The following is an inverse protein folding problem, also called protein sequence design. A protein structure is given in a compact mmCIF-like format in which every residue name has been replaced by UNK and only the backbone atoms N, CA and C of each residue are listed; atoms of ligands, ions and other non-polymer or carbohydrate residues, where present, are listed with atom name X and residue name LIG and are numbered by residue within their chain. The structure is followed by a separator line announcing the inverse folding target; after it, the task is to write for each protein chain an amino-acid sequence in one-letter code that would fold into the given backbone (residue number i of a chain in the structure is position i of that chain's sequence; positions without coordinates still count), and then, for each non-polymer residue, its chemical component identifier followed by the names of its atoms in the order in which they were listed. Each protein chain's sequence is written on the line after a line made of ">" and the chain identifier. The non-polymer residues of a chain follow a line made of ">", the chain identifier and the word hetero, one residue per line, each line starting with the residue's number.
data_IF_986132793361
#
_entry.id   IF_986132793361
#
_cell.length_a   1.000
_cell.length_b   1.000
_cell.length_c   1.000
_cell.angle_alpha   90.00
_cell.angle_beta   90.00
_cell.angle_gamma   90.00
#
_symmetry.space_group_name_H-M   'P 1'
#
loop_
_entity.id
_entity.type
_entity.pdbx_description
1 polymer ?
#
# COMPACT_ATOMS: atom_id res chain seq x y z
N UNK A 1 15.59 -1.78 18.10
CA UNK A 1 14.47 -2.83 19.21
C UNK A 1 14.66 -3.74 17.50
N UNK A 2 14.84 -4.75 17.75
CA UNK A 2 14.46 -6.12 16.84
C UNK A 2 12.33 -6.48 16.71
N UNK A 3 12.73 -5.94 15.56
CA UNK A 3 10.98 -6.11 15.28
C UNK A 3 11.09 -7.25 14.41
N UNK A 4 10.42 -8.92 14.97
CA UNK A 4 10.05 -9.76 14.73
C UNK A 4 8.91 -9.50 13.26
N UNK A 5 9.03 -9.91 12.13
CA UNK A 5 8.70 -10.24 10.70
C UNK A 5 7.84 -9.04 10.41
N UNK A 6 8.00 -7.43 10.79
CA UNK A 6 7.28 -6.50 10.39
C UNK A 6 6.84 -6.15 9.12
N UNK A 7 5.92 -5.65 9.05
CA UNK A 7 5.64 -4.95 7.42
C UNK A 7 5.81 -3.52 7.63
N UNK A 8 6.99 -3.03 7.09
CA UNK A 8 7.34 -1.55 6.89
C UNK A 8 6.78 -1.00 5.31
N UNK A 9 6.37 0.17 6.02
CA UNK A 9 5.72 1.43 4.89
C UNK A 9 6.58 2.15 4.57
N UNK A 10 6.77 2.10 3.17
CA UNK A 10 7.86 3.30 2.42
C UNK A 10 6.70 4.18 1.49
N UNK A 11 6.85 5.22 2.24
CA UNK A 11 6.22 6.46 1.65
C UNK A 11 6.59 7.01 0.35
N UNK A 12 5.56 7.22 -1.08
CA UNK A 12 5.87 7.65 -2.16
C UNK A 12 7.30 8.56 -2.35
N UNK A 13 7.72 9.18 -1.16
CA UNK A 13 8.87 10.21 -1.47
C UNK A 13 10.10 9.49 -0.57
N UNK A 14 9.82 8.17 -0.23
CA UNK A 14 11.01 7.44 0.60
C UNK A 14 11.91 7.33 -0.41
N UNK A 15 13.86 7.58 -0.34
CA UNK A 15 14.89 7.89 -0.96
C UNK A 15 14.77 6.24 -1.75
N UNK A 16 14.38 5.70 -1.12
CA UNK A 16 14.68 3.75 -1.46
C UNK A 16 13.93 3.46 -2.47
N UNK A 17 12.63 3.99 -3.08
CA UNK A 17 11.92 3.87 -4.26
C UNK A 17 12.74 4.75 -5.68
N UNK A 18 13.00 4.28 -6.56
CA UNK A 18 13.83 5.02 -7.76
C UNK A 18 12.75 4.92 -8.65
N UNK A 19 12.47 6.03 -9.07
CA UNK A 19 11.46 6.44 -10.57
C UNK A 19 12.45 7.00 -11.21
N UNK A 20 11.72 6.40 -12.34
CA UNK A 20 12.17 6.84 -13.73
C UNK A 20 11.00 7.46 -14.76
N UNK A 21 11.41 8.48 -15.60
CA UNK A 21 10.24 8.76 -16.59
C UNK A 21 9.68 10.53 -15.48
N UNK A 22 8.95 10.91 -16.19
CA UNK A 22 8.17 12.29 -15.95
C UNK A 22 7.28 11.78 -14.46
N UNK A 23 7.64 11.46 -13.53
CA UNK A 23 7.06 11.37 -12.43
C UNK A 23 6.27 12.57 -11.31
N UNK A 24 5.72 13.00 -10.95
CA UNK A 24 5.23 14.23 -10.76
C UNK A 24 4.24 13.96 -8.96
N UNK A 25 4.58 15.02 -8.02
CA UNK A 25 4.37 14.63 -6.68
C UNK A 25 2.73 15.42 -6.95
N UNK A 26 1.63 14.90 -5.96
CA UNK A 26 0.45 15.69 -6.20
C UNK A 26 -0.11 15.27 -4.51
N UNK A 27 -1.30 16.02 -4.01
CA UNK A 27 -1.96 15.74 -2.86
C UNK A 27 -3.78 15.38 -2.97
N UNK A 28 -4.08 14.87 -2.18
CA UNK A 28 -5.15 14.49 -1.63
C UNK A 28 -6.26 14.69 -3.82
N UNK A 29 -5.47 13.78 -4.38
CA UNK A 29 -5.81 14.13 -5.82
C UNK A 29 -6.83 12.91 -6.33
N UNK A 30 -6.70 12.07 -5.29
CA UNK A 30 -7.60 10.76 -6.04
C UNK A 30 -8.62 10.28 -4.66
N UNK A 31 -8.78 11.23 -3.35
CA UNK A 31 -9.51 11.24 -2.43
C UNK A 31 -11.19 10.76 -2.98
N UNK A 32 -11.78 10.73 -4.18
CA UNK A 32 -12.55 10.62 -4.31
C UNK A 32 -13.05 9.58 -5.56
N UNK A 33 -12.05 8.55 -5.60
CA UNK A 33 -12.04 7.32 -6.25
C UNK A 33 -12.36 5.84 -5.44
N UNK A 34 -13.15 5.49 -6.21
CA UNK A 34 -13.92 4.43 -6.02
C UNK A 34 -13.26 3.36 -4.56
N UNK A 35 -13.72 3.20 -4.06
CA UNK A 35 -13.51 1.90 -3.12
C UNK A 35 -12.51 2.48 -2.19
N UNK A 36 -12.26 3.85 -2.04
CA UNK A 36 -11.87 5.19 -0.59
C UNK A 36 -12.32 4.14 0.71
N UNK A 37 -12.94 3.36 0.75
CA UNK A 37 -12.99 2.84 2.06
C UNK A 37 -11.91 2.28 2.66
N UNK A 38 -10.64 2.48 2.00
CA UNK A 38 -9.41 1.65 2.45
C UNK A 38 -8.62 3.44 2.81
N UNK A 39 -9.67 4.34 3.07
CA UNK A 39 -9.09 6.01 3.39
C UNK A 39 -7.88 6.42 2.59
N UNK A 40 -7.51 7.88 3.37
CA UNK A 40 -6.63 8.29 2.80
C UNK A 40 -5.32 7.90 2.02
N UNK A 41 -4.60 9.08 1.03
CA UNK A 41 -2.90 8.29 1.10
C UNK A 41 -2.53 8.11 1.86
N UNK A 42 -1.82 6.94 1.93
CA UNK A 42 -0.33 7.76 3.36
C UNK A 42 0.21 8.77 3.07
N UNK A 43 0.24 9.30 4.39
CA UNK A 43 0.61 10.77 4.80
C UNK A 43 0.29 11.85 3.81
N UNK A 44 -0.98 11.53 2.98
CA UNK A 44 -1.19 12.74 2.20
C UNK A 44 -0.51 13.19 1.12
N UNK A 45 0.61 12.25 0.79
CA UNK A 45 1.15 12.22 -0.31
C UNK A 45 0.84 11.02 -1.49
N UNK A 46 1.60 11.71 -2.73
CA UNK A 46 1.39 11.02 -4.34
C UNK A 46 1.91 11.25 -5.10
N UNK A 47 2.90 9.89 -5.72
CA UNK A 47 3.32 10.24 -6.62
C UNK A 47 2.76 9.72 -7.96
N UNK A 48 2.46 10.69 -8.94
CA UNK A 48 1.59 10.87 -10.20
C UNK A 48 2.95 10.51 -11.56
N UNK A 49 2.38 9.95 -12.31
CA UNK A 49 2.66 10.00 -13.91
C UNK A 49 1.67 9.95 -14.83
N UNK A 50 2.19 10.64 -15.87
CA UNK A 50 1.44 10.82 -17.06
C UNK A 50 1.45 10.66 -18.60
N UNK A 51 2.75 9.92 -18.34
CA UNK A 51 3.64 9.31 -19.17
C UNK A 51 4.13 8.17 -19.12
N UNK A 52 4.94 7.46 -20.00
CA UNK A 52 5.44 5.78 -19.52
C UNK A 52 6.89 6.31 -18.82
N UNK A 53 6.79 5.48 -17.65
CA UNK A 53 7.55 5.56 -17.14
C UNK A 53 7.89 4.40 -16.22
N UNK A 54 8.84 4.34 -14.78
CA UNK A 54 8.91 3.13 -14.02
C UNK A 54 9.04 3.46 -12.76
N UNK A 55 8.55 2.56 -11.87
CA UNK A 55 9.46 2.69 -10.26
C UNK A 55 9.80 1.33 -9.72
N UNK A 56 11.22 1.01 -9.01
CA UNK A 56 12.19 0.32 -9.15
C UNK A 56 12.64 0.25 -7.33
N UNK A 57 12.13 -0.79 -7.02
CA UNK A 57 12.49 -1.10 -5.61
C UNK A 57 13.43 -2.76 -5.92
N UNK A 58 14.51 -2.58 -4.29
CA UNK A 58 15.04 -3.55 -3.79
C UNK A 58 14.66 -3.79 -2.79
N UNK A 59 13.97 -5.25 -2.66
CA UNK A 59 14.04 -5.66 -0.81
C UNK A 59 14.69 -6.77 -0.59
N UNK A 60 15.07 -7.36 0.53
CA UNK A 60 15.28 -8.50 1.17
C UNK A 60 14.03 -8.99 2.26
N UNK A 61 13.73 -10.39 1.52
CA UNK A 61 12.56 -10.95 2.11
C UNK A 61 11.81 -11.56 1.12
N UNK A 62 10.51 -12.05 2.18
CA UNK A 62 9.34 -12.69 1.25
C UNK A 62 8.79 -11.92 0.68
N UNK A 63 8.03 -10.62 1.16
CA UNK A 63 6.55 -10.17 0.76
C UNK A 63 7.23 -8.52 0.54
N UNK A 64 6.98 -8.18 -0.61
CA UNK A 64 6.72 -6.53 -0.89
C UNK A 64 5.12 -6.40 -1.92
N UNK A 65 4.44 -5.03 -1.37
CA UNK A 65 3.34 -4.95 -2.14
C UNK A 65 3.96 -3.04 -2.80
N UNK A 66 3.26 -3.03 -3.89
CA UNK A 66 3.15 -1.70 -4.23
C UNK A 66 1.60 -0.93 -4.19
N UNK A 67 1.15 -0.11 -3.63
CA UNK A 67 -0.39 0.52 -3.62
C UNK A 67 -0.65 1.56 -4.18
N UNK A 68 -1.41 2.01 -4.71
CA UNK A 68 -2.02 3.46 -5.05
C UNK A 68 -3.43 3.54 -5.92
N UNK A 69 -3.42 4.19 -6.98
CA UNK A 69 -4.53 4.43 -7.58
C UNK A 69 -4.66 4.79 -8.82
N UNK A 70 -6.01 4.25 -9.74
CA UNK A 70 -5.63 4.54 -10.83
C UNK A 70 -7.80 4.59 -11.60
N UNK A 71 -7.89 5.13 -12.47
CA UNK A 71 -9.07 5.15 -13.56
C UNK A 71 -8.93 4.62 -14.74
N UNK A 72 -9.01 3.05 -14.86
CA UNK A 72 -8.92 2.46 -16.05
C UNK A 72 -9.98 3.20 -16.71
N UNK A 73 -9.56 3.12 -18.06
CA UNK A 73 -10.46 3.42 -19.40
C UNK A 73 -9.92 2.91 -20.51
N UNK A 74 -11.46 1.76 -21.29
CA UNK A 74 -10.68 1.03 -22.56
C UNK A 74 -10.47 2.25 -23.41
N UNK A 75 -9.13 2.45 -24.43
CA UNK A 75 -8.85 3.46 -25.37
C UNK A 75 -9.02 2.17 -26.59
N UNK A 76 -8.73 2.78 -27.54
CA UNK A 76 -8.11 1.76 -28.74
C UNK A 76 -6.69 1.22 -28.43
N UNK A 77 -6.15 1.18 -27.92
CA UNK A 77 -4.99 0.83 -27.94
C UNK A 77 -4.73 -0.28 -26.58
N UNK A 78 -5.95 -0.42 -26.14
CA UNK A 78 -6.59 -1.23 -24.75
C UNK A 78 -6.70 -0.69 -22.92
N UNK A 79 -6.49 -1.01 -21.88
CA UNK A 79 -6.66 -0.54 -20.87
C UNK A 79 -5.80 0.71 -20.95
N UNK A 80 -6.06 1.72 -20.11
CA UNK A 80 -5.74 3.22 -19.95
C UNK A 80 -5.74 3.59 -18.60
N UNK A 81 -5.03 3.88 -17.12
CA UNK A 81 -3.68 3.44 -17.56
C UNK A 81 -2.82 1.90 -17.64
N UNK A 82 -2.12 1.34 -18.23
CA UNK A 82 -1.81 -0.36 -18.52
C UNK A 82 -0.39 -0.11 -17.85
N UNK A 83 -0.34 -0.97 -17.14
CA UNK A 83 1.16 -1.50 -15.96
C UNK A 83 1.51 -2.89 -16.23
N UNK A 84 2.61 -3.19 -16.34
CA UNK A 84 3.32 -4.36 -15.48
C UNK A 84 3.98 -4.10 -14.50
N UNK A 85 3.60 -5.13 -13.82
CA UNK A 85 4.33 -5.66 -12.42
C UNK A 85 5.23 -6.46 -12.26
N UNK A 86 6.60 -6.17 -12.85
CA UNK A 86 7.72 -7.27 -12.80
C UNK A 86 8.52 -7.57 -11.19
N UNK A 87 8.41 -8.64 -10.70
CA UNK A 87 8.62 -8.89 -9.75
C UNK A 87 9.97 -10.34 -10.00
N UNK A 88 11.03 -9.96 -10.15
CA UNK A 88 12.61 -11.00 -10.41
C UNK A 88 11.93 -11.12 -11.56
N UNK A 89 11.51 -10.11 -12.25
CA UNK A 89 11.00 -10.19 -13.86
C UNK A 89 9.95 -10.68 -14.17
N UNK A 90 9.17 -11.75 -13.67
CA UNK A 90 8.24 -11.62 -13.56
C UNK A 90 6.57 -11.48 -13.43
N UNK A 91 5.54 -11.22 -14.37
CA UNK A 91 4.13 -10.34 -13.63
C UNK A 91 3.02 -11.21 -13.61
N UNK A 92 2.89 -11.43 -12.19
CA UNK A 92 2.01 -12.30 -11.61
C UNK A 92 0.36 -11.65 -11.71
N UNK A 93 0.12 -10.53 -12.22
CA UNK A 93 -1.04 -9.56 -11.73
C UNK A 93 -2.06 -9.11 -12.57
N UNK A 94 -3.09 -10.04 -12.48
CA UNK A 94 -4.30 -9.34 -13.52
C UNK A 94 -4.78 -7.96 -13.21
N UNK A 95 -5.02 -7.42 -14.18
CA UNK A 95 -5.87 -5.94 -14.41
C UNK A 95 -7.40 -5.63 -13.99
N UNK A 96 -7.09 -4.54 -13.03
CA UNK A 96 -8.21 -4.50 -12.86
C UNK A 96 -9.52 -3.91 -13.87
N UNK A 97 -11.06 -3.89 -13.26
CA UNK A 97 -11.94 -3.74 -14.55
C UNK A 97 -12.78 -2.10 -14.03
N UNK A 98 -12.53 -1.92 -12.87
CA UNK A 98 -12.93 -0.73 -12.63
C UNK A 98 -12.02 0.54 -12.23
N UNK A 99 -12.39 1.69 -11.53
CA UNK A 99 -11.85 3.01 -10.45
C UNK A 99 -11.77 2.62 -9.19
N UNK A 100 -10.28 2.82 -8.98
CA UNK A 100 -9.76 2.03 -7.54
C UNK A 100 -9.01 2.94 -6.68
N UNK A 101 -9.01 3.28 -5.88
CA UNK A 101 -8.57 4.25 -4.51
C UNK A 101 -7.84 3.00 -3.86
N UNK A 102 -6.57 3.17 -3.58
CA UNK A 102 -5.92 2.27 -2.87
C UNK A 102 -5.98 0.68 -3.05
N UNK A 103 -5.85 0.68 -4.47
CA UNK A 103 -5.43 -0.66 -5.02
C UNK A 103 -3.84 -0.96 -4.92
N UNK A 104 -3.52 -2.19 -4.66
CA UNK A 104 -2.90 -3.16 -5.18
C UNK A 104 -2.04 -3.68 -6.82
N UNK A 105 -0.86 -2.80 -6.96
CA UNK A 105 -0.71 -2.76 -8.31
C UNK A 105 0.40 -4.09 -8.13
N UNK A 106 1.01 -4.15 -7.35
CA UNK A 106 1.64 -5.44 -7.50
C UNK A 106 1.78 -5.86 -5.58
N UNK A 107 1.50 -7.34 -5.75
CA UNK A 107 1.96 -7.85 -4.79
C UNK A 107 2.63 -9.38 -4.43
N UNK A 108 3.54 -9.57 -3.91
CA UNK A 108 4.46 -11.03 -4.24
C UNK A 108 3.40 -12.19 -3.01
N UNK A 109 3.03 -13.01 -3.68
CA UNK A 109 3.11 -14.57 -2.63
C UNK A 109 4.42 -14.49 -1.92
N UNK A 110 4.24 -14.71 -0.38
CA UNK A 110 5.30 -15.41 -0.08
C UNK A 110 6.63 -15.96 -0.79
N UNK A 111 7.82 -15.12 -0.95
CA UNK A 111 9.04 -15.40 -1.87
C UNK A 111 9.51 -16.29 -0.59
N UNK A 112 10.71 -17.27 -1.16
CA UNK A 112 12.35 -17.54 -0.71
C UNK A 112 12.42 -16.10 0.03
N UNK A 113 13.74 -16.63 0.91
CA UNK A 113 14.48 -15.43 1.87
C UNK A 113 15.40 -15.52 0.67
N UNK A 114 15.91 -13.87 0.47
CA UNK A 114 16.62 -13.24 -0.24
C UNK A 114 16.85 -12.07 -0.81
N UNK A 115 17.11 -11.64 -2.06
CA UNK A 115 17.00 -10.51 -1.94
C UNK A 115 16.39 -10.47 -3.68
N UNK A 116 15.22 -9.25 -3.82
CA UNK A 116 14.32 -9.13 -4.73
C UNK A 116 14.36 -7.95 -5.55
N UNK A 117 13.23 -7.90 -6.53
CA UNK A 117 13.29 -7.05 -6.70
C UNK A 117 11.78 -6.51 -7.54
N UNK A 118 11.69 -5.44 -7.19
CA UNK A 118 9.90 -4.90 -7.59
C UNK A 118 10.18 -4.22 -8.84
N UNK A 119 9.43 -4.25 -9.92
CA UNK A 119 9.94 -2.81 -10.97
C UNK A 119 8.04 -2.56 -11.55
N UNK A 120 7.76 -1.99 -11.34
CA UNK A 120 6.24 -1.43 -12.31
C UNK A 120 6.51 -0.77 -13.02
N UNK A 121 6.23 -0.84 -13.97
CA UNK A 121 6.13 -0.40 -15.57
C UNK A 121 5.22 0.38 -15.89
N UNK A 122 4.47 1.78 -16.10
CA UNK A 122 3.70 1.97 -16.51
C UNK A 122 3.87 2.64 -17.85
N UNK A 123 2.58 2.38 -18.70
CA UNK A 123 2.37 2.56 -20.03
C UNK A 123 0.94 3.39 -20.07
N UNK A 124 1.10 4.50 -20.06
CA UNK A 124 -0.05 5.68 -19.99
C UNK A 124 -0.13 6.33 -21.24
N UNK A 125 -1.60 6.38 -21.64
CA UNK A 125 -2.18 7.14 -23.06
C UNK A 125 -2.88 8.94 -22.80
N UNK A 126 -3.67 8.74 -21.69
CA UNK A 126 -4.62 9.68 -21.22
C UNK A 126 -4.81 9.81 -19.37
N UNK A 127 -4.39 8.67 -18.69
CA UNK A 127 -5.37 8.81 -17.46
C UNK A 127 -4.22 8.32 -16.51
N UNK A 128 -4.06 8.88 -15.65
CA UNK A 128 -2.60 8.98 -14.93
C UNK A 128 -2.71 7.75 -14.24
N UNK A 129 -2.04 7.72 -13.41
CA UNK A 129 -1.61 6.59 -12.27
C UNK A 129 -0.86 7.29 -11.62
N UNK A 130 -1.10 6.89 -9.76
CA UNK A 130 -0.86 7.39 -9.16
C UNK A 130 -0.21 6.17 -7.94
N UNK A 131 1.12 6.62 -7.34
CA UNK A 131 1.36 5.49 -6.21
C UNK A 131 1.45 5.77 -5.19
N UNK A 132 1.15 5.46 -3.87
CA UNK A 132 0.79 5.75 -2.29
C UNK A 132 1.75 5.18 -1.55
N UNK A 133 2.18 4.35 -1.49
CA UNK A 133 3.21 3.50 -0.75
C UNK A 133 4.12 2.34 -0.87
N UNK A 134 4.85 1.96 -0.61
CA UNK A 134 5.55 0.13 -0.86
C UNK A 134 5.67 -0.38 0.13
N UNK A 135 5.19 -1.36 0.49
CA UNK A 135 5.24 -2.06 2.09
C UNK A 135 5.95 -3.18 1.86
N UNK A 136 6.95 -3.56 2.82
CA UNK A 136 7.92 -5.10 2.42
C UNK A 136 7.82 -5.61 3.87
N UNK A 137 8.50 -6.74 3.82
CA UNK A 137 8.37 -7.16 5.37
C UNK A 137 10.00 -7.29 5.59
N UNK A 138 10.59 -6.77 6.65
CA UNK A 138 11.48 -6.44 7.24
C UNK A 138 12.29 -7.41 7.86
N UNK A 139 13.24 -8.02 8.24
CA UNK A 139 13.83 -8.91 8.99
C UNK A 139 13.79 -8.60 10.46
N UNK A 140 13.81 -9.79 11.32
CA UNK A 140 13.91 -9.47 12.52
C UNK A 140 15.16 -8.77 13.50
N UNK A 141 16.00 -8.80 12.41
CA UNK A 141 17.01 -8.31 13.35
C UNK A 141 18.00 -7.00 11.93
N UNK A 142 16.86 -6.77 11.42
CA UNK A 142 17.87 -5.56 10.31
C UNK A 142 17.39 -3.97 11.16
N UNK A 143 18.08 -2.84 11.71
CA UNK A 143 17.46 -1.39 12.11
C UNK A 143 17.18 -0.89 11.16
N UNK A 144 15.77 -1.01 11.05
CA UNK A 144 14.22 -0.30 9.96
C UNK A 144 14.92 1.67 10.71
N UNK A 145 15.26 1.57 11.46
CA UNK A 145 16.19 2.61 11.79
C UNK A 145 14.33 4.12 12.05
N UNK A 146 13.76 5.15 11.76
CA UNK A 146 12.84 5.96 11.37
C UNK A 146 11.94 5.35 10.78
N UNK A 147 11.38 3.89 10.40
CA UNK A 147 10.79 3.49 8.85
C UNK A 147 9.30 3.30 9.33
N UNK A 148 8.26 3.84 8.90
CA UNK A 148 6.93 3.34 9.35
C UNK A 148 6.94 2.09 9.01
N UNK A 149 6.34 1.40 10.91
CA UNK A 149 5.55 0.21 10.31
C UNK A 149 4.22 -0.38 10.62
N UNK A 150 3.82 -0.77 9.95
CA UNK A 150 2.60 -1.75 10.02
C UNK A 150 2.41 -2.23 11.05
N UNK A 151 1.17 -2.06 12.13
CA UNK A 151 0.62 -2.76 13.12
C UNK A 151 -0.77 -3.29 12.35
N UNK A 152 -0.96 -4.58 12.72
CA UNK A 152 -2.11 -5.62 12.09
C UNK A 152 -3.22 -5.69 12.97
N UNK A 153 -4.63 -5.39 13.12
CA UNK A 153 -5.29 -5.14 14.13
C UNK A 153 -5.40 -6.56 15.07
N UNK A 154 -4.82 -7.80 14.67
CA UNK A 154 -4.41 -8.62 14.86
C UNK A 154 -3.37 -8.72 16.19
N UNK A 155 -2.32 -7.50 15.94
CA UNK A 155 -1.17 -7.24 17.10
C UNK A 155 -1.67 -8.04 18.58
N UNK A 156 -1.42 -8.53 19.29
CA UNK A 156 -1.57 -8.84 20.78
C UNK A 156 -1.59 -7.89 21.47
N UNK A 157 -0.42 -6.57 21.31
CA UNK A 157 -0.50 -5.24 21.66
C UNK A 157 -1.69 -4.32 21.34
N UNK A 158 -2.48 -5.03 20.45
CA UNK A 158 -3.80 -4.26 20.43
C UNK A 158 -5.01 -4.91 21.53
N UNK A 159 -5.49 -4.13 22.65
CA UNK A 159 -6.55 -4.73 23.34
C UNK A 159 -7.91 -3.79 22.91
N UNK A 160 -9.19 -4.53 22.94
CA UNK A 160 -10.31 -3.98 22.31
C UNK A 160 -10.81 -4.39 24.08
N UNK A 161 -12.09 -3.64 23.75
CA UNK A 161 -13.08 -3.20 25.06
C UNK A 161 -14.26 -4.27 24.43
N UNK A 162 -15.30 -4.66 25.07
CA UNK A 162 -16.62 -4.91 24.78
C UNK A 162 -17.09 -4.40 23.39
N UNK A 163 -18.00 -5.27 22.65
CA UNK A 163 -18.42 -4.74 21.27
C UNK A 163 -17.73 -4.59 20.10
N UNK A 164 -16.29 -4.86 20.14
CA UNK A 164 -15.93 -5.35 19.02
C UNK A 164 -16.18 -6.59 18.24
N UNK A 165 -16.65 -6.13 16.91
CA UNK A 165 -16.71 -7.77 15.72
C UNK A 165 -15.84 -8.07 14.92
N UNK A 166 -15.14 -8.92 14.27
CA UNK A 166 -14.94 -9.21 13.03
C UNK A 166 -15.78 -8.64 12.02
N UNK A 167 -15.13 -8.52 11.03
CA UNK A 167 -15.44 -8.43 9.50
C UNK A 167 -15.90 -10.03 9.13
N UNK A 168 -16.61 -11.11 8.14
CA UNK A 168 -16.92 -11.74 7.93
C UNK A 168 -15.40 -12.72 7.23
N UNK A 169 -14.57 -11.94 6.64
CA UNK A 169 -13.09 -12.49 5.70
C UNK A 169 -11.98 -12.30 7.70
N UNK A 170 -12.62 -12.13 8.49
CA UNK A 170 -11.51 -11.52 9.87
C UNK A 170 -10.38 -10.70 9.54
N UNK A 171 -10.55 -10.04 7.87
CA UNK A 171 -9.67 -8.84 7.73
C UNK A 171 -9.98 -7.82 8.36
N UNK A 172 -10.45 -7.35 9.01
CA UNK A 172 -11.48 -6.27 9.84
C UNK A 172 -11.62 -6.55 10.97
N UNK A 173 -11.48 -5.23 11.41
CA UNK A 173 -12.43 -5.64 13.17
C UNK A 173 -13.01 -4.10 13.57
N UNK A 174 -14.52 -4.04 13.72
CA UNK A 174 -15.63 -3.23 13.64
C UNK A 174 -16.46 -2.75 14.87
N UNK A 175 -17.36 -2.08 15.36
CA UNK A 175 -17.86 -1.94 16.10
C UNK A 175 -19.22 -1.12 15.86
N UNK A 176 -20.28 -1.27 16.09
CA UNK A 176 -21.35 -0.24 16.73
C UNK A 176 -21.92 0.50 18.22
N UNK A 177 -20.84 -1.22 18.99
CA UNK A 177 -21.41 -0.08 20.41
C UNK A 177 -20.54 1.23 20.89
N UNK A 178 -21.70 1.95 21.19
CA UNK A 178 -21.08 3.75 21.60
C UNK A 178 -20.63 3.24 22.85
N UNK A 179 -18.84 4.36 22.75
CA UNK A 179 -18.49 3.95 24.06
C UNK A 179 -17.51 2.94 23.75
N UNK A 180 -17.49 1.84 22.95
CA UNK A 180 -16.36 1.19 22.67
C UNK A 180 -15.08 1.62 22.49
N UNK A 181 -13.87 1.22 22.93
CA UNK A 181 -12.41 1.56 22.30
C UNK A 181 -11.60 0.53 22.32
N UNK A 182 -10.57 1.02 21.59
CA UNK A 182 -9.23 -0.13 22.09
C UNK A 182 -8.12 0.77 22.60
N UNK A 183 -7.03 0.12 22.94
CA UNK A 183 -5.66 0.50 23.75
C UNK A 183 -4.39 -0.08 22.48
N UNK A 184 -3.52 0.74 22.40
CA UNK A 184 -2.05 0.24 22.10
C UNK A 184 -1.34 0.78 22.60
N UNK A 185 0.14 -0.58 23.27
CA UNK A 185 1.23 0.12 23.52
C UNK A 185 2.07 0.37 22.50
N UNK A 186 1.85 1.69 22.24
CA UNK A 186 2.77 2.33 21.47
C UNK A 186 4.25 2.65 21.81
N UNK A 187 4.91 2.53 20.94
CA UNK A 187 6.68 2.48 21.15
C UNK A 187 6.90 2.70 20.32
N UNK A 188 7.66 3.94 19.65
CA UNK A 188 7.90 4.73 18.41
C UNK A 188 7.95 6.67 19.36
N UNK A 189 7.85 7.11 18.09
CA UNK A 189 7.93 8.34 17.94
C UNK A 189 6.53 8.77 17.50
N UNK A 190 5.92 8.79 16.23
CA UNK A 190 4.81 8.62 15.91
C UNK A 190 3.94 7.64 15.83
N UNK A 191 2.64 8.15 15.61
CA UNK A 191 1.98 7.25 15.09
C UNK A 191 0.67 7.39 14.32
N UNK A 192 0.09 6.63 13.28
CA UNK A 192 -0.44 7.33 12.27
C UNK A 192 -2.03 5.79 12.43
N UNK A 193 -3.00 6.44 13.11
CA UNK A 193 -4.15 5.65 12.76
C UNK A 193 -4.94 5.54 11.33
N UNK A 194 -5.31 4.31 11.16
CA UNK A 194 -6.42 4.82 9.41
C UNK A 194 -7.46 3.62 10.29
N UNK A 195 -8.97 4.38 10.35
CA UNK A 195 -9.56 4.46 10.64
C UNK A 195 -11.06 4.60 9.39
N UNK A 196 -11.95 3.27 9.38
CA UNK A 196 -12.79 3.01 8.17
C UNK A 196 -14.38 3.16 8.86
N UNK A 197 -14.70 4.41 7.77
CA UNK A 197 -16.32 3.90 8.33
C UNK A 197 -17.28 3.47 7.26
N UNK A 198 -17.53 2.04 7.91
CA UNK A 198 -18.49 1.43 6.88
C UNK A 198 -19.87 1.91 6.77
N UNK A 199 -20.55 2.99 6.03
CA UNK A 199 -21.32 3.14 5.75
C UNK A 199 -21.91 1.88 4.83
N UNK A 200 -23.06 1.00 5.48
CA UNK A 200 -23.53 0.02 4.85
C UNK A 200 -25.01 1.12 3.93
#
# INVERSE_FOLDING_TARGET
>A
MCVDNSIVTLDDTDPQLQWSGPWFTTENSVDDLGNSKLGPPFLGTLHGISNNGSLFFSFYRRVANIWGALRPRNTSGGPDPNWQCLLDGQDPWPYPDRSHGNYMFCGSPPLPEGNHTLQLNTVIQSEPLYVYQVLYQAVATVDIGSAWTQVDQRDGRIKYSAGWENSEDGGLKWTYTPGAWLTFDFVGMCFLIDLFNHSS
#
